data_IF_590946087827
#
_entry.id   IF_590946087827
#
_cell.length_a   1.000
_cell.length_b   1.000
_cell.length_c   1.000
_cell.angle_alpha   90.00
_cell.angle_beta   90.00
_cell.angle_gamma   90.00
#
_symmetry.space_group_name_H-M   'P 1'
#
loop_
_entity.id
_entity.type
_entity.pdbx_description
1 polymer ?
#
# COMPACT_ATOMS: atom_id res chain seq x y z
N UNK A 1 5.71 -10.99 12.94
CA UNK A 1 4.98 -10.99 11.79
C UNK A 1 5.01 -12.21 10.97
N UNK A 2 3.70 -12.83 10.37
CA UNK A 2 3.69 -13.52 9.78
C UNK A 2 3.70 -12.90 8.03
N UNK A 3 4.48 -12.77 7.56
CA UNK A 3 4.46 -12.37 6.24
C UNK A 3 3.43 -12.69 5.20
N UNK A 4 4.08 -14.32 5.29
CA UNK A 4 2.69 -14.81 3.96
C UNK A 4 1.38 -15.00 4.10
N UNK A 5 1.06 -15.26 5.47
CA UNK A 5 -0.12 -15.40 6.08
C UNK A 5 -0.54 -13.81 5.76
N UNK A 6 0.04 -12.79 6.43
CA UNK A 6 -0.19 -11.45 5.90
C UNK A 6 -0.53 -10.96 4.29
N UNK A 7 0.10 -11.23 3.37
CA UNK A 7 -0.03 -11.05 1.84
C UNK A 7 -0.94 -12.24 1.45
N UNK A 8 -1.47 -13.33 2.00
CA UNK A 8 -2.71 -14.24 1.34
C UNK A 8 -4.09 -13.46 1.92
N UNK A 9 -3.59 -12.90 3.33
CA UNK A 9 -5.03 -12.29 4.00
C UNK A 9 -5.51 -10.89 3.27
N UNK A 10 -4.22 -10.01 2.74
CA UNK A 10 -4.65 -9.01 1.52
C UNK A 10 -5.20 -9.83 0.23
N UNK A 11 -4.59 -10.78 0.00
CA UNK A 11 -4.81 -11.02 -1.17
C UNK A 11 -6.53 -11.38 -1.34
N UNK A 12 -6.93 -12.40 -0.57
CA UNK A 12 -8.21 -12.38 -0.41
C UNK A 12 -9.37 -11.37 -0.30
N UNK A 13 -8.59 -9.87 0.26
CA UNK A 13 -9.60 -8.91 0.57
C UNK A 13 -9.59 -8.35 -0.89
N UNK A 14 -8.56 -8.21 -1.76
CA UNK A 14 -8.42 -7.85 -2.81
C UNK A 14 -9.39 -8.69 -4.02
N UNK A 15 -9.71 -10.10 -4.08
CA UNK A 15 -11.02 -10.76 -4.57
C UNK A 15 -12.37 -10.57 -4.09
N UNK A 16 -12.42 -10.69 -3.00
CA UNK A 16 -13.43 -10.26 -2.28
C UNK A 16 -14.02 -8.67 -2.78
N UNK A 17 -13.07 -7.85 -3.18
CA UNK A 17 -13.62 -6.27 -3.73
C UNK A 17 -14.21 -6.55 -4.79
N UNK A 18 -13.27 -6.89 -5.59
CA UNK A 18 -13.39 -7.27 -7.38
C UNK A 18 -14.69 -8.57 -7.63
N UNK A 19 -14.80 -9.25 -6.55
CA UNK A 19 -16.29 -10.28 -6.89
C UNK A 19 -17.27 -8.85 -6.09
N UNK A 20 -17.26 -8.53 -5.13
CA UNK A 20 -18.27 -7.58 -4.88
C UNK A 20 -18.62 -6.13 -5.63
N UNK A 21 -16.94 -5.36 -6.05
CA UNK A 21 -17.40 -4.27 -6.84
C UNK A 21 -16.43 -4.54 -8.19
N UNK A 22 -17.22 -5.54 -9.20
CA UNK A 22 -16.04 -5.67 -10.12
C UNK A 22 -15.73 -4.72 -11.24
N UNK A 23 -16.63 -3.49 -11.05
CA UNK A 23 -16.36 -2.18 -11.84
C UNK A 23 -15.15 -0.83 -10.55
N UNK A 24 -15.42 -1.51 -9.32
CA UNK A 24 -14.16 -0.71 -8.90
C UNK A 24 -12.21 -1.14 -8.94
N UNK A 25 -11.33 -0.03 -9.29
CA UNK A 25 -10.40 -0.19 -9.13
C UNK A 25 -9.72 -0.26 -7.42
N UNK A 26 -9.06 -0.98 -7.10
CA UNK A 26 -8.55 -0.91 -6.39
C UNK A 26 -6.87 -0.62 -5.98
N UNK A 27 -6.72 0.53 -5.13
CA UNK A 27 -5.55 0.63 -5.13
C UNK A 27 -5.00 -0.03 -3.54
N UNK A 28 -3.67 -0.07 -3.90
CA UNK A 28 -2.95 -0.49 -2.62
C UNK A 28 -1.90 0.36 -1.95
N UNK A 29 -1.88 0.91 -1.40
CA UNK A 29 -0.50 1.43 -0.53
C UNK A 29 -0.31 0.96 -0.30
N UNK A 30 1.54 1.53 -0.49
CA UNK A 30 2.61 0.91 0.48
C UNK A 30 2.55 0.97 1.57
N UNK A 31 2.88 -0.08 2.58
CA UNK A 31 2.91 -0.18 4.25
C UNK A 31 3.98 0.88 4.57
N UNK A 32 3.40 2.19 4.89
CA UNK A 32 4.83 3.26 5.44
C UNK A 32 6.00 2.37 6.59
N UNK A 33 7.41 3.20 6.12
CA UNK A 33 8.43 2.42 6.94
C UNK A 33 8.41 2.87 8.50
N UNK A 34 8.29 2.18 9.61
CA UNK A 34 8.22 2.40 10.81
C UNK A 34 8.96 1.71 11.59
N UNK A 35 8.99 2.46 12.94
CA UNK A 35 9.82 1.36 13.75
C UNK A 35 11.11 1.62 13.91
N UNK A 36 11.54 0.35 14.34
CA UNK A 36 12.99 -0.37 14.37
C UNK A 36 13.54 -0.86 13.02
N UNK A 37 14.62 -0.91 13.25
CA UNK A 37 15.37 -1.38 11.64
C UNK A 37 14.51 -3.13 11.17
N UNK A 38 14.37 -3.98 12.09
CA UNK A 38 13.97 -5.18 12.02
C UNK A 38 12.36 -5.08 11.18
N UNK A 39 11.90 -3.96 11.97
CA UNK A 39 10.43 -4.00 11.87
C UNK A 39 10.38 -3.05 10.58
N UNK A 40 11.11 -2.31 9.94
CA UNK A 40 10.82 -1.72 8.82
C UNK A 40 11.75 -2.73 7.52
N UNK A 41 12.40 -3.75 8.24
CA UNK A 41 13.06 -4.94 7.31
C UNK A 41 11.65 -5.58 6.93
N UNK A 42 11.38 -6.01 8.23
CA UNK A 42 9.66 -6.89 7.60
C UNK A 42 8.71 -6.27 6.64
N UNK A 43 8.75 -4.83 6.64
CA UNK A 43 7.47 -3.90 5.95
C UNK A 43 7.87 -4.02 4.76
N UNK A 44 9.15 -3.76 4.67
CA UNK A 44 9.82 -3.86 2.64
C UNK A 44 9.59 -5.32 2.30
N UNK A 45 9.79 -6.55 2.82
CA UNK A 45 9.67 -7.58 2.86
C UNK A 45 7.98 -7.90 2.41
N UNK A 46 6.99 -7.65 3.42
CA UNK A 46 5.59 -7.51 3.18
C UNK A 46 5.30 -6.98 1.77
N UNK A 47 5.97 -5.36 1.68
CA UNK A 47 6.06 -4.56 0.71
C UNK A 47 5.93 -5.27 -1.01
N UNK A 48 7.09 -5.77 -0.67
CA UNK A 48 7.45 -6.86 -2.04
C UNK A 48 6.25 -8.03 -2.33
N UNK A 49 6.19 -8.63 -1.35
CA UNK A 49 4.95 -9.55 -1.71
C UNK A 49 3.53 -8.92 -1.56
N UNK A 50 3.00 -7.54 -1.24
CA UNK A 50 2.01 -6.96 -1.64
C UNK A 50 2.21 -6.38 -3.12
N UNK A 51 2.90 -6.28 -3.80
CA UNK A 51 3.32 -5.75 -5.08
C UNK A 51 3.29 -7.25 -5.96
N UNK A 52 3.90 -8.25 -5.41
CA UNK A 52 2.68 -8.73 -6.57
C UNK A 52 1.71 -9.37 -6.60
N UNK A 53 1.08 -9.76 -5.59
CA UNK A 53 -0.45 -10.08 -5.06
C UNK A 53 -0.95 -8.87 -6.58
N UNK A 54 -0.80 -7.55 -5.97
CA UNK A 54 -1.52 -6.63 -7.14
C UNK A 54 -1.13 -6.82 -8.35
N UNK A 55 -0.21 -7.33 -8.93
CA UNK A 55 0.42 -7.67 -10.35
C UNK A 55 -0.19 -8.57 -10.49
N UNK A 56 -0.67 -9.31 -9.96
CA UNK A 56 -1.28 -10.98 -10.63
C UNK A 56 -3.05 -10.71 -10.20
N UNK A 57 -3.85 -9.56 -9.32
CA UNK A 57 -4.56 -9.70 -9.30
C UNK A 57 -5.44 -8.24 -9.95
N UNK A 58 -4.33 -7.31 -10.85
CA UNK A 58 -4.41 -6.58 -11.63
C UNK A 58 -4.68 -5.31 -10.46
N UNK A 59 -4.63 -5.29 -9.42
CA UNK A 59 -4.78 -4.02 -8.71
C UNK A 59 -3.65 -3.10 -8.80
N UNK A 60 -4.26 -1.66 -8.49
CA UNK A 60 -2.82 -0.77 -8.35
C UNK A 60 -1.79 -0.58 -7.75
N UNK A 61 -0.48 -0.73 -7.45
CA UNK A 61 0.22 -0.82 -6.14
C UNK A 61 0.80 0.69 -6.00
N UNK A 62 0.78 1.47 -5.05
CA UNK A 62 0.84 2.98 -5.30
C UNK A 62 2.14 2.87 -4.27
N UNK A 63 3.15 3.20 -4.52
CA UNK A 63 4.82 4.01 -3.58
C UNK A 63 4.32 4.91 -3.65
N UNK A 64 4.74 4.76 -1.75
CA UNK A 64 4.88 5.48 -1.16
C UNK A 64 5.77 5.96 -0.41
N UNK A 65 6.70 4.92 0.19
CA UNK A 65 7.81 5.25 0.66
C UNK A 65 9.03 6.14 0.77
N UNK A 66 9.32 6.49 -0.36
CA UNK A 66 10.08 7.63 -0.90
C UNK A 66 9.79 8.82 -0.48
N UNK A 67 8.63 8.87 0.11
CA UNK A 67 8.32 10.39 0.24
C UNK A 67 8.40 10.90 2.06
N UNK A 68 8.72 9.44 2.49
CA UNK A 68 8.64 9.43 3.86
C UNK A 68 10.69 9.22 4.04
N UNK A 69 11.46 9.35 3.10
CA UNK A 69 12.39 9.02 3.61
C UNK A 69 13.46 9.66 3.00
N UNK A 70 14.46 10.15 3.85
CA UNK A 70 15.49 11.61 3.51
C UNK A 70 16.18 11.23 2.64
N UNK A 71 17.28 11.94 2.22
CA UNK A 71 18.38 11.88 0.63
C UNK A 71 19.24 10.45 1.17
N UNK A 72 19.72 10.31 2.39
CA UNK A 72 20.27 8.72 2.82
C UNK A 72 19.51 7.65 2.92
N UNK A 73 18.02 7.29 2.21
CA UNK A 73 17.09 6.58 2.23
C UNK A 73 16.75 6.24 3.74
N UNK A 74 16.77 6.96 4.53
CA UNK A 74 16.73 6.98 6.53
C UNK A 74 14.92 7.41 6.63
N UNK A 75 14.52 6.69 7.23
CA UNK A 75 13.13 7.07 8.06
C UNK A 75 13.30 9.18 8.05
N UNK A 76 12.18 9.54 7.74
CA UNK A 76 12.28 11.12 7.94
C UNK A 76 11.60 10.95 9.36
N UNK A 77 11.98 10.94 10.14
CA UNK A 77 11.79 10.89 11.97
C UNK A 77 11.14 12.22 11.72
N UNK A 78 10.76 13.33 11.66
CA UNK A 78 9.95 14.90 11.11
C UNK A 78 8.36 14.55 10.34
N UNK A 79 8.50 13.27 10.50
CA UNK A 79 6.87 13.30 9.72
C UNK A 79 5.85 12.98 10.43
N UNK A 80 6.80 12.04 11.54
CA UNK A 80 5.76 10.85 13.00
C UNK A 80 5.77 11.57 14.08
N UNK A 81 5.10 11.13 15.03
CA UNK A 81 4.34 12.07 16.13
C UNK A 81 5.96 11.81 17.27
N UNK A 82 6.63 10.59 17.30
CA UNK A 82 7.87 10.80 17.87
C UNK A 82 7.81 9.42 18.16
N UNK A 83 6.72 8.81 17.76
CA UNK A 83 6.70 7.22 18.07
C UNK A 83 7.21 6.30 16.90
N UNK A 84 7.68 7.25 15.78
CA UNK A 84 8.21 6.32 14.65
C UNK A 84 7.23 5.13 13.52
N UNK A 85 5.99 5.50 14.25
CA UNK A 85 4.67 4.72 13.77
C UNK A 85 3.94 5.53 13.36
N UNK A 86 3.31 6.66 14.10
CA UNK A 86 2.06 7.49 13.53
C UNK A 86 2.06 8.85 12.98
N UNK A 87 2.06 8.65 12.18
CA UNK A 87 2.39 10.03 10.79
C UNK A 87 1.81 11.84 12.22
N UNK A 88 2.41 12.53 11.95
CA UNK A 88 2.09 13.82 12.49
C UNK A 88 0.96 14.35 11.87
N UNK A 89 -0.08 14.98 12.13
CA UNK A 89 -1.17 15.78 11.46
C UNK A 89 -0.59 16.59 10.26
N UNK A 90 0.21 17.98 10.91
CA UNK A 90 0.80 18.96 10.24
C UNK A 90 2.00 18.11 9.23
N UNK A 91 2.40 17.33 8.71
CA UNK A 91 3.85 17.33 7.74
C UNK A 91 3.39 15.66 7.42
N UNK A 92 3.48 14.68 7.80
CA UNK A 92 3.41 13.26 7.88
C UNK A 92 2.17 12.74 7.36
N UNK A 93 1.12 13.17 7.58
CA UNK A 93 -0.28 13.23 7.26
C UNK A 93 -0.88 14.21 5.94
N UNK A 94 0.04 15.16 5.91
CA UNK A 94 -0.72 16.39 4.93
C UNK A 94 0.65 15.96 3.40
N UNK A 95 1.67 14.94 3.54
CA UNK A 95 2.07 14.64 2.65
C UNK A 95 1.53 13.34 1.68
N UNK A 96 1.33 12.39 2.46
CA UNK A 96 0.59 11.75 2.24
C UNK A 96 -0.53 11.96 1.31
N UNK A 97 -1.46 12.99 2.21
CA UNK A 97 -2.72 12.96 1.71
C UNK A 97 -2.25 13.81 -0.15
N UNK A 98 -1.25 14.63 -0.29
CA UNK A 98 -0.78 15.28 -1.21
C UNK A 98 -0.85 13.98 -2.42
N UNK A 99 0.33 13.36 -1.97
CA UNK A 99 0.49 12.03 -2.60
C UNK A 99 -0.56 11.37 -3.09
N UNK A 100 -1.34 10.95 -2.12
CA UNK A 100 -2.79 10.21 -2.33
C UNK A 100 -3.36 11.24 -3.82
N UNK A 101 -3.86 12.26 -3.82
CA UNK A 101 -4.31 13.07 -4.22
C UNK A 101 -3.76 13.41 -6.12
N UNK A 102 -2.30 13.22 -6.33
CA UNK A 102 -1.61 12.86 -7.07
C UNK A 102 -2.01 11.57 -7.84
N UNK A 103 -2.30 10.63 -7.23
CA UNK A 103 -2.22 9.13 -7.90
C UNK A 103 -3.74 9.09 -8.05
N UNK A 104 -4.85 9.48 -7.37
CA UNK A 104 -6.14 9.43 -7.79
C UNK A 104 -6.51 10.54 -8.79
N UNK A 105 -5.99 11.61 -8.95
CA UNK A 105 -5.80 13.17 -10.16
C UNK A 105 -5.44 12.25 -11.48
N UNK A 106 -4.32 11.76 -11.23
CA UNK A 106 -3.69 10.48 -12.95
C UNK A 106 -4.99 9.56 -13.09
N UNK A 107 -6.05 9.46 -12.59
CA UNK A 107 -7.06 8.13 -12.98
C UNK A 107 -8.31 8.95 -13.16
N UNK A 108 -8.52 9.80 -12.83
CA UNK A 108 -9.44 10.94 -12.87
C UNK A 108 -9.73 11.17 -14.65
N UNK A 109 -8.32 12.03 -15.05
CA UNK A 109 -8.07 12.35 -15.73
C UNK A 109 -7.73 11.79 -17.48
N UNK A 110 -7.23 10.38 -16.71
CA UNK A 110 -6.84 8.90 -18.20
C UNK A 110 -7.61 8.78 -18.37
N UNK A 111 -8.51 8.39 -17.73
CA UNK A 111 -10.04 7.41 -18.28
C UNK A 111 -9.71 5.83 -18.60
N UNK A 112 -8.29 5.55 -17.59
CA UNK A 112 -7.65 4.30 -18.56
C UNK A 112 -7.22 3.39 -17.08
N UNK A 113 -7.52 2.10 -16.53
CA UNK A 113 -6.98 1.47 -15.59
C UNK A 113 -5.66 1.54 -15.35
N UNK A 114 -4.33 2.02 -14.49
CA UNK A 114 -3.19 2.08 -14.28
C UNK A 114 -2.72 0.76 -14.75
N UNK A 115 -2.95 -0.20 -15.50
CA UNK A 115 -1.95 -0.98 -15.36
C UNK A 115 -0.44 -0.59 -15.60
N UNK A 116 0.39 -0.96 -15.31
CA UNK A 116 1.41 -0.31 -15.24
C UNK A 116 2.27 1.15 -15.17
N UNK A 117 2.37 1.49 -13.64
CA UNK A 117 2.90 2.62 -13.51
C UNK A 117 4.19 1.85 -13.03
N UNK A 118 5.47 1.21 -13.73
CA UNK A 118 6.42 0.41 -13.12
C UNK A 118 7.28 0.95 -13.46
N UNK A 119 7.12 2.14 -14.26
CA UNK A 119 8.59 2.72 -14.84
C UNK A 119 8.51 4.08 -15.34
N UNK A 120 8.61 5.02 -14.10
CA UNK A 120 9.16 6.14 -13.62
C UNK A 120 10.58 5.69 -13.39
N UNK A 121 12.05 6.08 -15.16
CA UNK A 121 13.40 6.18 -14.43
C UNK A 121 13.52 7.40 -13.56
N UNK A 122 13.62 7.62 -12.64
CA UNK A 122 14.38 8.72 -11.77
C UNK A 122 15.68 8.03 -11.49
N UNK A 123 16.69 8.91 -11.75
CA UNK A 123 17.79 8.54 -11.66
C UNK A 123 18.36 8.31 -10.51
N UNK A 124 18.70 6.59 -10.43
CA UNK A 124 19.52 5.63 -9.45
C UNK A 124 20.27 6.60 -9.87
N UNK A 125 21.15 7.05 -9.03
CA UNK A 125 22.69 7.41 -9.36
C UNK A 125 23.54 5.77 -8.57
N UNK A 126 23.92 5.15 -9.53
CA UNK A 126 24.45 3.57 -9.24
C UNK A 126 25.86 3.33 -9.88
N UNK A 127 26.90 3.23 -9.31
CA UNK A 127 28.17 3.27 -10.03
C UNK A 127 27.90 2.12 -11.10
N UNK A 128 28.30 2.66 -12.49
CA UNK A 128 28.31 1.15 -13.39
C UNK A 128 29.40 0.14 -13.33
N UNK A 129 28.97 -0.73 -13.18
CA UNK A 129 29.99 -2.11 -13.02
C UNK A 129 30.42 -2.37 -14.37
N UNK A 130 31.63 -2.59 -14.57
CA UNK A 130 32.47 -3.02 -16.09
C UNK A 130 31.86 -4.13 -16.55
N UNK A 131 31.44 -4.16 -17.94
CA UNK A 131 31.01 -4.90 -18.47
C UNK A 131 31.53 -6.26 -18.94
N UNK A 132 31.64 -7.37 -18.69
CA UNK A 132 32.01 -8.42 -18.89
C UNK A 132 30.67 -9.48 -20.18
N UNK A 133 31.35 -9.24 -21.12
CA UNK A 133 30.84 -9.90 -22.08
C UNK A 133 30.55 -11.36 -22.14
N UNK A 134 29.06 -12.01 -21.53
CA UNK A 134 28.68 -13.35 -21.24
C UNK A 134 27.92 -14.04 -22.42
N UNK A 135 28.80 -14.84 -23.38
CA UNK A 135 28.20 -15.49 -24.36
C UNK A 135 26.37 -15.64 -24.23
N UNK A 136 25.41 -15.74 -24.80
CA UNK A 136 24.15 -15.93 -24.39
C UNK A 136 24.31 -17.57 -25.40
N UNK A 137 23.76 -18.90 -24.31
CA UNK A 137 23.15 -19.84 -24.91
C UNK A 137 22.12 -20.01 -26.39
N UNK A 138 22.26 -20.68 -26.66
CA UNK A 138 21.07 -21.01 -27.99
C UNK A 138 20.20 -21.75 -27.77
N UNK A 139 19.09 -21.44 -27.41
CA UNK A 139 17.54 -21.79 -27.21
C UNK A 139 17.04 -22.48 -28.48
N UNK A 140 16.82 -24.50 -28.20
CA UNK A 140 16.18 -24.64 -29.05
C UNK A 140 14.96 -24.59 -29.39
N UNK A 141 14.09 -24.81 -30.67
CA UNK A 141 12.56 -24.92 -30.62
C UNK A 141 11.94 -25.84 -29.76
N UNK A 142 11.09 -25.66 -29.32
CA UNK A 142 10.30 -26.58 -28.41
C UNK A 142 8.83 -26.95 -29.27
N UNK A 143 8.70 -28.27 -29.70
CA UNK A 143 7.52 -28.81 -30.19
C UNK A 143 6.49 -28.08 -29.24
N UNK A 144 5.05 -27.80 -30.37
CA UNK A 144 3.62 -27.96 -29.82
C UNK A 144 2.73 -28.82 -29.06
N UNK A 145 2.70 -28.23 -27.74
CA UNK A 145 1.81 -29.21 -27.11
C UNK A 145 0.25 -28.23 -26.79
N UNK A 146 -0.83 -29.30 -27.37
CA UNK A 146 -2.00 -29.06 -27.51
C UNK A 146 -2.76 -29.08 -26.08
N UNK A 147 -2.84 -28.12 -25.79
CA UNK A 147 -3.91 -28.02 -24.44
C UNK A 147 -5.07 -28.09 -24.28
N UNK A 148 -5.61 -29.24 -23.35
CA UNK A 148 -7.24 -29.20 -23.58
C UNK A 148 -8.08 -27.88 -23.34
N UNK A 149 -9.51 -28.12 -23.85
CA UNK A 149 -10.63 -26.67 -23.80
C UNK A 149 -10.77 -27.02 -22.32
N UNK A 150 -11.15 -26.07 -21.74
CA UNK A 150 -12.21 -26.40 -20.11
C UNK A 150 -13.41 -26.46 -20.40
N UNK A 151 -14.06 -26.91 -19.67
CA UNK A 151 -15.35 -27.14 -19.97
C UNK A 151 -16.04 -25.84 -19.02
N UNK A 152 -17.17 -25.58 -19.76
CA UNK A 152 -17.62 -24.19 -19.72
C UNK A 152 -18.84 -24.13 -18.22
N UNK A 153 -18.04 -23.87 -17.27
CA UNK A 153 -19.14 -23.55 -16.17
C UNK A 153 -20.27 -22.91 -15.76
N UNK A 154 -21.44 -23.97 -15.56
CA UNK A 154 -22.29 -22.79 -15.57
C UNK A 154 -22.98 -21.93 -14.24
N UNK A 155 -23.38 -20.94 -14.14
CA UNK A 155 -23.33 -19.88 -13.76
C UNK A 155 -24.45 -19.74 -12.32
N UNK A 156 -23.77 -20.06 -11.21
CA UNK A 156 -24.12 -19.86 -9.85
C UNK A 156 -25.01 -18.81 -9.82
N UNK A 157 -26.27 -18.30 -9.74
CA UNK A 157 -26.84 -17.18 -9.58
C UNK A 157 -27.26 -17.26 -7.74
N UNK A 158 -26.28 -16.35 -7.26
CA UNK A 158 -26.51 -16.03 -5.97
C UNK A 158 -27.69 -15.52 -5.51
N UNK A 159 -28.08 -15.41 -4.41
CA UNK A 159 -29.74 -14.69 -3.94
C UNK A 159 -29.29 -13.60 -3.85
N UNK A 160 -30.17 -12.43 -3.85
CA UNK A 160 -30.17 -11.24 -3.98
C UNK A 160 -30.10 -10.56 -2.21
N UNK A 161 -28.87 -10.05 -1.93
CA UNK A 161 -28.43 -9.60 -0.42
C UNK A 161 -29.63 -8.41 -0.18
N UNK A 162 -30.34 -8.76 1.25
CA UNK A 162 -30.90 -7.75 2.04
C UNK A 162 -30.21 -6.11 2.01
N UNK A 163 -30.70 -5.05 1.56
CA UNK A 163 -30.40 -3.60 1.68
C UNK A 163 -30.63 -3.29 3.33
N UNK A 164 -28.98 -3.39 4.04
CA UNK A 164 -29.13 -2.52 5.37
C UNK A 164 -29.21 -1.49 4.89
N UNK A 165 -29.78 -0.31 5.55
CA UNK A 165 -29.37 0.75 5.58
C UNK A 165 -27.83 1.71 6.29
N UNK A 166 -27.72 2.31 5.25
CA UNK A 166 -26.01 2.62 6.37
C UNK A 166 -26.21 3.20 7.70
N UNK A 167 -25.05 2.79 8.64
CA UNK A 167 -25.51 3.43 9.98
C UNK A 167 -25.27 5.01 10.17
N UNK A 168 -26.58 5.88 10.52
CA UNK A 168 -26.47 6.95 10.88
C UNK A 168 -24.98 7.60 12.12
N UNK A 169 -23.95 8.25 11.65
CA UNK A 169 -23.41 9.06 12.32
C UNK A 169 -23.95 9.38 13.33
N UNK A 170 -24.34 9.40 14.78
CA UNK A 170 -24.69 9.91 15.50
C UNK A 170 -23.52 11.14 16.18
N UNK A 171 -23.37 12.77 16.63
CA UNK A 171 -22.39 13.11 16.79
C UNK A 171 -21.89 12.46 17.87
N UNK A 172 -20.72 12.70 18.31
CA UNK A 172 -20.41 12.22 19.67
C UNK A 172 -19.98 13.84 20.42
N UNK A 173 -20.94 13.73 21.42
CA UNK A 173 -20.95 14.78 22.34
C UNK A 173 -19.45 14.73 23.53
N UNK A 174 -18.44 15.13 23.04
CA UNK A 174 -17.41 15.55 23.96
C UNK A 174 -17.54 16.22 25.41
N UNK A 175 -17.08 15.14 26.32
CA UNK A 175 -17.62 15.71 27.73
C UNK A 175 -16.06 17.03 28.12
N UNK A 176 -16.76 18.02 28.37
CA UNK A 176 -15.87 19.23 28.72
C UNK A 176 -14.88 19.24 29.60
N UNK A 177 -13.41 19.96 29.08
CA UNK A 177 -12.32 19.83 29.72
C UNK A 177 -12.20 19.89 31.23
N UNK A 178 -11.87 19.12 32.50
CA UNK A 178 -11.67 19.18 33.49
C UNK A 178 -10.31 20.07 33.82
N UNK A 179 -10.64 21.37 34.06
CA UNK A 179 -9.04 22.31 34.68
C UNK A 179 -8.96 21.81 35.72
N UNK A 180 -7.93 21.26 35.59
CA UNK A 180 -6.26 20.52 36.78
C UNK A 180 -5.50 21.62 36.75
N UNK A 181 -5.81 22.35 37.71
CA UNK A 181 -4.97 23.50 38.35
C UNK A 181 -4.67 23.26 39.73
N UNK A 182 -3.32 22.84 39.73
CA UNK A 182 -2.51 22.26 41.20
C UNK A 182 -1.46 23.29 41.55
N UNK A 183 -1.91 24.39 42.47
CA UNK A 183 -1.31 25.32 42.95
C UNK A 183 -0.16 24.50 43.68
N UNK A 184 1.13 24.08 43.45
CA UNK A 184 2.13 24.27 44.51
C UNK A 184 2.59 25.39 45.62
N UNK A 185 2.08 25.05 46.82
CA UNK A 185 2.60 25.74 47.70
C UNK A 185 3.97 25.67 48.41
N UNK A 186 5.01 26.42 47.63
CA UNK A 186 6.35 26.31 48.36
C UNK A 186 6.63 26.39 49.94
N UNK A 187 7.06 25.86 50.72
CA UNK A 187 7.31 26.02 51.80
C UNK A 187 8.67 26.19 52.39
N UNK A 188 9.13 27.17 53.06
CA UNK A 188 10.13 27.86 53.26
C UNK A 188 10.25 27.78 54.39
N UNK A 189 11.70 26.79 55.29
CA UNK A 189 12.08 26.79 56.48
C UNK A 189 13.44 26.21 55.92
#
# INVERSE_FOLDING_TARGET
>A
MNIDRCSEEYRDLVRLTNLKFPSAIVHFIELLPRGKQTENDNIKRLNQRLRQVCENLKCCFVKSNYVFQNDEGTIDNSLYQGDGTHLNCSKGTAKLASLLKDVLSLHVTSGRPLSVLSSHPYPMNNPTPARTHVRQPRWSPIHNINLPKPPSSNLFQLPPFPFYPPPTCMPSQLPPPHNWYHTYKRNST
#
